data_IF_057835032287
#
_entry.id   IF_057835032287
#
_cell.length_a   1.000
_cell.length_b   1.000
_cell.length_c   1.000
_cell.angle_alpha   90.00
_cell.angle_beta   90.00
_cell.angle_gamma   90.00
#
_symmetry.space_group_name_H-M   'P 1'
#
loop_
_entity.id
_entity.type
_entity.pdbx_description
1 polymer ?
#
# COMPACT_ATOMS: atom_id res chain seq x y z
N UNK A 1 -2.35 15.25 11.75
CA UNK A 1 -3.10 14.96 11.03
C UNK A 1 -2.08 13.60 9.99
N UNK A 2 -3.44 12.79 9.69
CA UNK A 2 -3.48 11.68 8.93
C UNK A 2 -3.01 11.77 7.37
N UNK A 3 -2.51 10.96 6.86
CA UNK A 3 -2.22 10.92 5.32
C UNK A 3 -2.89 9.51 4.87
N UNK A 4 -2.86 9.24 3.12
CA UNK A 4 -3.33 8.09 2.74
C UNK A 4 -2.23 8.15 1.64
N UNK A 5 -1.22 6.74 1.77
CA UNK A 5 -0.54 6.50 0.70
C UNK A 5 -1.43 5.86 -0.40
N UNK A 6 -2.46 4.88 0.21
CA UNK A 6 -2.79 4.00 -0.97
C UNK A 6 -3.97 3.55 -0.24
N UNK A 7 -5.38 3.52 -1.12
CA UNK A 7 -6.65 3.67 -0.91
C UNK A 7 -7.48 4.23 -2.12
N UNK A 8 -8.58 4.76 -1.62
CA UNK A 8 -9.64 4.92 -2.32
C UNK A 8 -9.11 5.98 -3.31
N UNK A 9 -8.48 6.67 -3.02
CA UNK A 9 -7.30 8.01 -3.91
C UNK A 9 -6.65 7.43 -4.55
N UNK A 10 -6.22 6.97 -3.97
CA UNK A 10 -4.89 5.95 -4.99
C UNK A 10 -4.65 4.54 -4.55
N UNK A 11 -5.02 4.35 -5.88
CA UNK A 11 -4.76 2.56 -6.32
C UNK A 11 -3.73 2.00 -6.23
N UNK A 12 -3.54 0.92 -6.26
CA UNK A 12 -2.07 -0.54 -6.05
C UNK A 12 -1.41 0.19 -7.52
N UNK A 13 -2.57 0.02 -8.37
CA UNK A 13 -1.32 -0.14 -9.91
C UNK A 13 -0.82 0.98 -9.85
N UNK A 14 -2.10 2.28 -9.50
CA UNK A 14 -0.99 3.99 -10.15
C UNK A 14 0.14 4.07 -9.00
N UNK A 15 0.51 3.60 -7.68
CA UNK A 15 1.22 4.04 -6.68
C UNK A 15 2.69 3.09 -7.40
N UNK A 16 2.11 1.92 -7.92
CA UNK A 16 3.11 0.86 -8.33
C UNK A 16 3.54 1.81 -9.41
N UNK A 17 2.81 2.21 -10.72
CA UNK A 17 3.57 2.81 -11.97
C UNK A 17 4.31 4.29 -11.96
N UNK A 18 3.97 4.95 -10.61
CA UNK A 18 4.76 6.09 -9.83
C UNK A 18 5.98 6.02 -9.42
N UNK A 19 6.24 4.64 -8.66
CA UNK A 19 7.28 3.97 -7.92
C UNK A 19 7.74 2.92 -9.16
N UNK A 20 7.81 3.19 -10.43
CA UNK A 20 8.35 2.03 -11.18
C UNK A 20 8.20 0.65 -10.94
N UNK A 21 6.89 -0.07 -10.71
CA UNK A 21 6.94 -1.17 -10.08
C UNK A 21 5.63 -1.67 -10.52
N UNK A 22 4.98 -3.32 -10.00
CA UNK A 22 4.13 -3.73 -10.17
C UNK A 22 3.09 -3.54 -9.14
N UNK A 23 2.08 -3.83 -8.81
CA UNK A 23 1.29 -3.75 -7.88
C UNK A 23 1.25 -4.58 -6.20
N UNK A 24 2.11 -5.94 -7.10
CA UNK A 24 2.25 -7.31 -6.14
C UNK A 24 3.75 -6.89 -5.23
N UNK A 25 4.67 -5.97 -6.02
CA UNK A 25 6.25 -5.34 -4.99
C UNK A 25 5.46 -4.83 -4.06
N UNK A 26 4.48 -4.16 -4.62
CA UNK A 26 4.30 -3.11 -3.37
C UNK A 26 3.30 -3.52 -1.91
N UNK A 27 3.12 -4.51 -2.43
CA UNK A 27 1.55 -4.92 -1.29
C UNK A 27 2.64 -6.02 -0.16
N UNK A 28 3.88 -6.33 -1.36
CA UNK A 28 4.69 -7.70 -0.67
C UNK A 28 5.94 -7.44 0.26
N UNK A 29 6.41 -5.86 -0.37
CA UNK A 29 7.24 -5.73 0.20
C UNK A 29 7.29 -4.70 1.37
N UNK A 30 5.84 -4.65 2.08
CA UNK A 30 5.65 -4.24 3.36
C UNK A 30 6.38 -4.73 4.51
N UNK A 31 7.23 -4.58 4.76
CA UNK A 31 8.00 -5.55 6.15
C UNK A 31 7.66 -5.31 7.34
N UNK A 32 8.33 -5.97 8.03
CA UNK A 32 7.69 -5.13 9.75
C UNK A 32 7.67 -3.96 10.03
N UNK A 33 8.18 -3.24 9.81
CA UNK A 33 8.09 -1.79 10.16
C UNK A 33 6.82 -1.29 10.42
N UNK A 34 5.82 -1.58 9.62
CA UNK A 34 4.58 -1.28 9.03
C UNK A 34 3.63 -2.18 9.87
N UNK A 35 3.27 -1.54 11.60
CA UNK A 35 1.98 -1.97 12.12
C UNK A 35 0.74 -2.77 11.38
N UNK A 36 0.29 -4.28 11.42
CA UNK A 36 -0.62 -4.62 11.27
C UNK A 36 -2.30 -4.62 11.77
N UNK A 37 -3.15 -3.97 11.33
CA UNK A 37 -5.07 -4.43 11.80
C UNK A 37 -5.23 -4.65 11.22
N UNK A 38 -6.01 -6.32 11.64
CA UNK A 38 -6.97 -7.13 10.87
C UNK A 38 -8.35 -6.70 10.95
N UNK A 39 -8.83 -6.59 10.45
CA UNK A 39 -10.29 -6.56 10.53
C UNK A 39 -11.21 -6.97 10.04
N UNK A 40 -12.12 -7.55 10.46
CA UNK A 40 -13.30 -8.42 10.16
C UNK A 40 -13.29 -9.58 10.46
N UNK A 41 -12.30 -10.23 11.38
CA UNK A 41 -12.38 -11.68 11.80
C UNK A 41 -13.69 -12.38 12.24
#
# INVERSE_FOLDING_TARGET
>A
ATVELLGDAIGVDELAARSGTIGYEILTRLGRRYERRYVGG
#
